data_IF_641908017549
#
_entry.id   IF_641908017549
#
_cell.length_a   1.000
_cell.length_b   1.000
_cell.length_c   1.000
_cell.angle_alpha   90.00
_cell.angle_beta   90.00
_cell.angle_gamma   90.00
#
_symmetry.space_group_name_H-M   'P 1'
#
loop_
_entity.id
_entity.type
_entity.pdbx_description
1 polymer ?
#
# COMPACT_ATOMS: atom_id res chain seq x y z
N UNK A 1 -7.85 0.14 1.96
CA UNK A 1 -7.10 -0.02 3.31
C UNK A 1 -7.09 -1.74 3.08
N UNK A 2 -6.13 -2.20 3.79
CA UNK A 2 -6.14 -3.77 3.65
C UNK A 2 -7.13 -4.19 5.01
N UNK A 3 -7.72 -5.14 4.47
CA UNK A 3 -8.78 -6.65 5.47
C UNK A 3 -8.99 -7.68 5.36
N UNK A 4 -9.63 -8.40 6.13
CA UNK A 4 -9.96 -9.19 6.23
C UNK A 4 -11.16 -10.02 6.09
N UNK A 5 -12.43 -9.38 5.58
CA UNK A 5 -13.35 -9.28 5.12
C UNK A 5 -14.23 -8.32 5.92
N UNK A 6 -15.54 -8.10 5.72
CA UNK A 6 -16.51 -7.21 6.54
C UNK A 6 -15.83 -6.09 7.86
N UNK A 7 -15.89 -4.98 8.03
CA UNK A 7 -15.69 -4.24 8.97
C UNK A 7 -14.31 -4.82 10.01
N UNK A 8 -13.18 -5.20 9.37
CA UNK A 8 -11.85 -5.75 9.60
C UNK A 8 -10.73 -5.00 8.85
N UNK A 9 -11.20 -3.42 9.14
CA UNK A 9 -10.00 -2.34 8.66
C UNK A 9 -8.88 -2.28 9.61
N UNK A 10 -8.20 -2.05 9.93
CA UNK A 10 -7.03 -1.81 10.59
C UNK A 10 -6.23 -0.76 10.50
N UNK A 11 -5.19 -0.33 10.84
CA UNK A 11 -3.91 0.14 10.01
C UNK A 11 -3.17 -0.10 9.39
N UNK A 12 -3.29 -1.23 8.77
CA UNK A 12 -2.49 -1.40 7.30
C UNK A 12 -3.04 -1.25 6.44
N UNK A 13 -2.55 -0.54 5.08
CA UNK A 13 -2.62 -0.13 4.18
C UNK A 13 -1.76 -0.72 3.07
N UNK A 14 -2.59 -0.69 2.01
CA UNK A 14 -1.70 -0.71 0.77
C UNK A 14 -1.47 0.17 -0.20
N UNK A 15 -0.56 0.31 -1.35
CA UNK A 15 0.12 1.39 -2.60
C UNK A 15 -0.18 0.35 -3.70
N UNK A 16 -1.44 0.59 -4.70
CA UNK A 16 -1.15 -0.54 -5.44
C UNK A 16 -0.44 0.20 -7.13
N UNK A 17 0.57 -0.23 -7.76
CA UNK A 17 1.07 -0.02 -8.76
C UNK A 17 0.43 -0.59 -10.38
N UNK A 18 -0.40 -0.79 -10.31
CA UNK A 18 -1.65 -1.42 -11.62
C UNK A 18 -2.84 -1.15 -10.60
N UNK A 19 -3.78 -1.01 -11.89
CA UNK A 19 -5.39 -0.68 -11.60
C UNK A 19 -5.41 -2.46 -11.14
N UNK A 20 -6.29 -2.29 -9.93
CA UNK A 20 -6.87 -3.72 -9.39
C UNK A 20 -8.02 -3.60 -9.07
N UNK A 21 -9.35 -3.22 -9.92
CA UNK A 21 -10.42 -3.22 -10.03
C UNK A 21 -11.04 -4.94 -9.70
N UNK A 22 -10.35 -5.61 -9.34
CA UNK A 22 -11.18 -6.85 -8.63
C UNK A 22 -11.53 -6.44 -7.15
N UNK A 23 -10.54 -5.80 -6.24
CA UNK A 23 -10.45 -4.71 -4.87
C UNK A 23 -11.74 -3.77 -4.98
N UNK A 24 -12.46 -3.70 -5.98
CA UNK A 24 -13.48 -2.62 -6.15
C UNK A 24 -14.80 -3.23 -5.20
N UNK A 25 -15.09 -2.60 -4.03
CA UNK A 25 -16.28 -2.84 -3.09
C UNK A 25 -15.86 -3.64 -1.55
N UNK A 26 -14.81 -3.99 -2.25
CA UNK A 26 -14.03 -4.92 -1.08
C UNK A 26 -13.07 -4.25 0.17
N UNK A 27 -12.08 -2.92 -0.76
CA UNK A 27 -11.74 -1.99 0.70
C UNK A 27 -11.52 -0.58 -0.04
N UNK A 28 -11.44 -0.33 1.18
CA UNK A 28 -11.94 1.39 1.24
C UNK A 28 -10.45 2.18 0.26
N UNK A 29 -10.66 2.93 -0.54
CA UNK A 29 -9.38 3.84 -1.53
C UNK A 29 -10.09 5.00 -0.45
N UNK A 30 -8.39 5.16 -0.08
CA UNK A 30 -8.54 6.92 0.86
C UNK A 30 -7.33 7.94 0.02
N UNK A 31 -7.15 7.72 -1.12
CA UNK A 31 -6.00 8.03 -1.35
C UNK A 31 -5.47 7.80 -2.53
N UNK A 32 -4.45 8.54 -3.52
CA UNK A 32 -3.68 8.10 -4.42
C UNK A 32 -1.80 8.79 -4.11
N UNK A 33 -1.25 8.53 -4.96
CA UNK A 33 0.13 8.61 -4.69
C UNK A 33 0.29 9.66 -5.97
N UNK A 34 0.37 10.75 -5.95
CA UNK A 34 0.99 12.09 -6.45
C UNK A 34 2.23 12.37 -6.91
N UNK A 35 3.37 12.26 -6.18
CA UNK A 35 4.73 11.98 -6.12
C UNK A 35 5.17 11.00 -5.87
N UNK A 36 6.34 10.39 -5.97
CA UNK A 36 7.32 9.29 -5.61
C UNK A 36 6.55 7.95 -6.37
N UNK A 37 5.93 7.79 -7.41
CA UNK A 37 5.93 6.24 -7.81
C UNK A 37 6.63 5.72 -8.29
N UNK A 38 8.27 6.20 -8.55
CA UNK A 38 9.12 5.45 -8.43
C UNK A 38 9.70 5.11 -7.44
N UNK A 39 9.70 5.90 -6.25
CA UNK A 39 9.98 5.10 -4.62
C UNK A 39 9.21 3.84 -4.77
N UNK A 40 8.15 4.00 -4.96
CA UNK A 40 6.29 2.89 -4.33
C UNK A 40 7.53 1.56 -4.96
N UNK A 41 7.70 1.90 -6.88
CA UNK A 41 8.28 0.89 -7.26
C UNK A 41 9.60 0.14 -6.96
N UNK A 42 10.66 0.94 -6.49
CA UNK A 42 11.49 0.94 -5.77
C UNK A 42 10.82 -0.29 -4.68
N UNK A 43 10.26 0.27 -3.52
CA UNK A 43 9.89 -0.26 -2.22
C UNK A 43 9.23 -2.12 -3.14
N UNK A 44 8.20 -2.02 -4.30
CA UNK A 44 7.69 -3.38 -4.80
C UNK A 44 8.67 -4.44 -5.26
N UNK A 45 9.98 -3.79 -5.49
CA UNK A 45 11.13 -4.71 -5.75
C UNK A 45 11.63 -5.20 -4.88
N UNK A 46 11.88 -4.74 -4.06
CA UNK A 46 12.57 -5.65 -2.71
C UNK A 46 11.24 -6.12 -1.99
N UNK A 47 10.18 -6.65 -2.98
CA UNK A 47 9.13 -7.67 -2.44
C UNK A 47 9.63 -9.20 -2.95
N UNK A 48 8.60 -9.90 -2.37
CA UNK A 48 8.90 -11.42 -2.54
C UNK A 48 7.39 -12.34 -2.84
N UNK A 49 7.37 -13.38 -3.60
CA UNK A 49 6.72 -14.09 -3.48
C UNK A 49 6.10 -14.18 -2.11
N UNK A 50 6.91 -14.83 -1.34
CA UNK A 50 6.79 -15.44 0.53
C UNK A 50 5.83 -13.67 1.06
N UNK A 51 6.33 -12.71 0.21
CA UNK A 51 5.84 -11.56 1.59
C UNK A 51 6.54 -11.21 2.01
N UNK A 52 8.22 -11.65 2.49
CA UNK A 52 9.40 -11.31 3.20
C UNK A 52 9.89 -10.31 1.69
N UNK A 53 9.89 -9.66 2.21
CA UNK A 53 11.24 -8.16 1.87
C UNK A 53 12.75 -8.19 2.15
N UNK A 54 13.72 -7.87 0.89
CA UNK A 54 14.58 -9.08 0.67
C UNK A 54 15.50 -7.28 1.56
N UNK A 55 14.96 -5.79 1.59
CA UNK A 55 15.90 -5.23 2.61
C UNK A 55 14.27 -4.53 3.56
N UNK A 56 15.02 -4.00 4.58
CA UNK A 56 13.89 -3.21 5.56
C UNK A 56 13.62 -2.16 4.58
N UNK A 57 12.02 -1.84 4.76
CA UNK A 57 11.51 -0.73 4.68
C UNK A 57 10.98 0.02 5.50
N UNK A 58 11.33 1.01 6.17
CA UNK A 58 10.73 1.87 7.15
C UNK A 58 10.05 3.01 6.71
N UNK A 59 8.77 3.52 7.22
CA UNK A 59 8.31 4.31 7.20
C UNK A 59 8.99 5.45 7.77
N UNK A 60 9.58 6.42 7.16
CA UNK A 60 10.63 8.00 8.01
C UNK A 60 9.40 8.75 8.63
N UNK A 61 9.03 8.91 7.99
CA UNK A 61 8.23 10.39 8.50
C UNK A 61 6.39 10.36 8.01
N UNK A 62 5.54 10.78 8.47
CA UNK A 62 4.22 10.53 7.56
C UNK A 62 3.57 11.91 8.81
N UNK A 63 2.43 12.69 7.74
CA UNK A 63 2.06 13.39 8.33
C UNK A 63 0.80 14.43 7.25
N UNK A 64 0.21 15.09 7.93
CA UNK A 64 -1.01 15.90 7.24
C UNK A 64 0.24 16.90 6.63
N UNK A 65 -0.28 17.67 5.42
CA UNK A 65 0.57 19.03 4.84
C UNK A 65 -0.14 19.88 5.66
N UNK A 66 -1.06 20.59 5.44
CA UNK A 66 -2.38 21.50 5.70
C UNK A 66 -3.13 21.02 6.61
#
# INVERSE_FOLDING_TARGET
MANAGPNTNGSQFFLCTVQTSWLDGKHVVFGSVTKGMDVVKAVEAVGTSSGKTTKQVVIADCGQLS
#
